data_IF_843803320478
#
_entry.id   IF_843803320478
#
_cell.length_a   1.000
_cell.length_b   1.000
_cell.length_c   1.000
_cell.angle_alpha   90.00
_cell.angle_beta   90.00
_cell.angle_gamma   90.00
#
_symmetry.space_group_name_H-M   'P 1'
#
loop_
_entity.id
_entity.type
_entity.pdbx_description
1 polymer ?
#
# COMPACT_ATOMS: atom_id res chain seq x y z
N UNK A 1 -2.26 -16.03 -10.39
CA UNK A 1 -2.17 -17.65 -9.80
C UNK A 1 -0.30 -17.52 -9.52
N UNK A 2 0.18 -18.08 -8.54
CA UNK A 2 1.39 -18.77 -8.66
C UNK A 2 1.75 -20.46 -8.48
N UNK A 3 3.07 -20.40 -9.53
CA UNK A 3 3.91 -21.91 -9.55
C UNK A 3 5.25 -21.91 -8.88
N UNK A 4 5.61 -22.77 -8.78
CA UNK A 4 7.17 -23.28 -8.48
C UNK A 4 8.14 -23.50 -9.53
N UNK A 5 9.01 -23.42 -9.05
CA UNK A 5 9.88 -23.51 -9.85
C UNK A 5 9.97 -25.57 -9.64
N UNK A 6 9.83 -26.51 -10.50
CA UNK A 6 10.37 -27.57 -10.28
C UNK A 6 11.82 -27.95 -9.96
N UNK A 7 12.52 -27.54 -9.88
CA UNK A 7 13.83 -27.72 -9.35
C UNK A 7 13.99 -27.88 -7.68
N UNK A 8 14.20 -29.17 -7.53
CA UNK A 8 14.16 -28.75 -5.55
C UNK A 8 14.98 -27.94 -5.22
N UNK A 9 15.97 -27.52 -6.08
CA UNK A 9 17.25 -26.41 -5.32
C UNK A 9 17.30 -25.18 -5.67
N UNK A 10 15.60 -24.51 -6.21
CA UNK A 10 15.71 -23.57 -6.59
C UNK A 10 14.02 -23.43 -5.99
N UNK A 11 14.19 -22.09 -5.16
CA UNK A 11 13.07 -21.46 -4.28
C UNK A 11 12.59 -20.47 -5.28
N UNK A 12 12.72 -20.17 -6.98
CA UNK A 12 11.74 -18.89 -7.57
C UNK A 12 10.22 -19.60 -7.86
N UNK A 13 9.60 -18.42 -7.42
CA UNK A 13 8.15 -18.39 -7.95
C UNK A 13 7.71 -17.41 -9.12
N UNK A 14 7.14 -18.14 -10.00
CA UNK A 14 6.76 -17.71 -11.05
C UNK A 14 5.20 -16.93 -10.86
N UNK A 15 4.95 -15.72 -11.36
CA UNK A 15 3.34 -15.41 -10.96
C UNK A 15 3.19 -15.02 -12.06
N UNK A 16 1.64 -15.04 -12.30
CA UNK A 16 1.13 -15.07 -13.63
C UNK A 16 -0.36 -14.97 -13.70
N UNK A 17 -1.12 -14.36 -14.53
CA UNK A 17 -2.94 -14.20 -14.33
C UNK A 17 -2.93 -15.54 -14.50
N UNK A 18 -4.20 -15.69 -13.44
CA UNK A 18 -5.00 -16.70 -13.49
C UNK A 18 -5.99 -16.50 -15.02
N UNK A 19 -6.42 -17.46 -16.02
CA UNK A 19 -7.16 -16.77 -17.00
C UNK A 19 -8.21 -18.00 -16.80
N UNK A 20 -9.30 -17.82 -16.49
CA UNK A 20 -10.52 -18.55 -16.45
C UNK A 20 -11.64 -17.75 -16.97
N UNK A 21 -12.23 -17.92 -17.86
CA UNK A 21 -13.93 -17.41 -18.53
C UNK A 21 -15.29 -17.67 -17.58
N UNK A 22 -15.66 -17.30 -16.81
CA UNK A 22 -16.62 -17.34 -16.29
C UNK A 22 -17.78 -17.18 -16.98
N UNK A 23 -18.78 -18.40 -17.14
CA UNK A 23 -19.81 -19.19 -18.30
C UNK A 23 -19.76 -19.61 -19.57
N UNK A 24 -17.79 -19.95 -20.21
CA UNK A 24 -17.00 -20.43 -20.96
C UNK A 24 -17.22 -21.17 -20.89
N UNK A 25 -16.10 -21.99 -21.86
CA UNK A 25 -15.67 -23.39 -22.26
C UNK A 25 -14.16 -23.03 -21.68
N UNK A 26 -13.57 -23.76 -20.59
CA UNK A 26 -12.17 -22.83 -20.48
C UNK A 26 -11.24 -24.16 -20.66
N UNK A 27 -10.24 -24.31 -21.85
CA UNK A 27 -9.39 -25.32 -22.69
C UNK A 27 -8.61 -25.44 -21.37
N UNK A 28 -8.08 -27.03 -21.13
CA UNK A 28 -7.56 -27.62 -20.55
C UNK A 28 -6.05 -27.66 -21.56
N UNK A 29 -4.62 -27.33 -19.88
CA UNK A 29 -3.64 -27.78 -20.54
C UNK A 29 -2.44 -27.06 -19.62
N UNK A 30 -1.45 -26.46 -20.51
CA UNK A 30 -0.39 -26.04 -19.75
C UNK A 30 0.85 -25.00 -19.99
N UNK A 31 1.79 -24.96 -19.27
CA UNK A 31 2.95 -23.89 -19.65
C UNK A 31 4.41 -24.06 -19.48
N UNK A 32 5.14 -24.93 -20.86
CA UNK A 32 6.34 -25.19 -20.38
C UNK A 32 6.86 -23.15 -19.79
N UNK A 33 7.64 -23.84 -18.88
CA UNK A 33 8.40 -22.20 -18.19
C UNK A 33 9.87 -22.48 -17.89
N UNK A 34 10.44 -21.65 -18.35
CA UNK A 34 12.18 -21.36 -18.19
C UNK A 34 12.53 -20.75 -16.98
N UNK A 35 12.94 -21.45 -15.93
CA UNK A 35 13.43 -20.55 -14.41
C UNK A 35 14.14 -19.24 -14.74
N UNK A 36 13.70 -18.22 -14.61
CA UNK A 36 15.15 -16.99 -14.99
C UNK A 36 15.96 -17.04 -13.64
N UNK A 37 15.90 -17.70 -12.58
CA UNK A 37 16.67 -17.78 -11.84
C UNK A 37 17.64 -18.91 -11.95
N UNK A 38 17.58 -20.63 -12.31
CA UNK A 38 18.22 -21.48 -12.19
C UNK A 38 18.34 -21.93 -13.87
N UNK A 39 17.44 -21.73 -14.62
CA UNK A 39 17.39 -21.61 -16.24
C UNK A 39 16.60 -23.57 -16.51
N UNK A 40 16.06 -23.37 -15.25
CA UNK A 40 15.49 -25.49 -15.26
C UNK A 40 14.10 -24.93 -15.61
N UNK A 41 13.40 -25.99 -16.47
CA UNK A 41 12.32 -26.12 -17.41
C UNK A 41 11.08 -26.97 -16.39
N UNK A 42 10.04 -25.88 -16.22
CA UNK A 42 9.10 -26.31 -15.22
C UNK A 42 7.66 -26.60 -16.27
N UNK A 43 6.84 -27.81 -16.18
CA UNK A 43 5.57 -27.83 -16.56
C UNK A 43 4.54 -27.18 -15.58
N UNK A 44 3.74 -26.30 -15.95
CA UNK A 44 2.75 -25.68 -14.82
C UNK A 44 1.18 -25.96 -15.82
N UNK A 45 0.62 -26.64 -14.80
CA UNK A 45 -1.04 -26.73 -15.22
C UNK A 45 -1.39 -25.38 -15.18
N UNK A 46 -2.31 -24.75 -16.24
CA UNK A 46 -3.12 -23.63 -16.16
C UNK A 46 -4.26 -24.08 -17.19
N UNK A 47 -5.30 -22.80 -16.98
CA UNK A 47 -6.25 -23.26 -18.52
C UNK A 47 -6.03 -21.79 -19.57
N UNK A 48 -6.83 -22.18 -20.16
CA UNK A 48 -6.51 -21.25 -21.27
C UNK A 48 -5.19 -20.51 -21.62
N UNK A 49 -4.30 -22.04 -21.93
CA UNK A 49 -2.64 -22.17 -21.56
C UNK A 49 -2.44 -20.61 -23.08
N UNK A 50 -2.92 -20.54 -24.29
CA UNK A 50 -2.55 -20.05 -25.31
C UNK A 50 -3.16 -18.18 -25.00
N UNK A 51 -3.41 -17.58 -23.86
CA UNK A 51 -3.75 -16.58 -23.41
C UNK A 51 -2.83 -15.76 -22.37
N UNK A 52 -1.77 -16.84 -22.18
CA UNK A 52 -0.87 -16.21 -21.10
C UNK A 52 0.61 -15.66 -22.07
N UNK A 53 0.47 -14.69 -22.03
CA UNK A 53 1.04 -13.69 -22.82
C UNK A 53 2.59 -13.38 -21.98
N UNK A 54 2.31 -13.23 -20.65
CA UNK A 54 3.79 -13.47 -19.61
C UNK A 54 3.53 -13.67 -18.36
N UNK A 55 4.91 -13.40 -17.87
CA UNK A 55 5.26 -13.78 -15.97
C UNK A 55 6.30 -13.23 -15.80
N UNK A 56 5.89 -13.44 -14.12
CA UNK A 56 7.44 -12.97 -13.57
C UNK A 56 7.92 -13.90 -13.13
N UNK A 57 9.40 -14.50 -12.85
CA UNK A 57 10.69 -15.33 -12.32
C UNK A 57 10.39 -16.17 -13.79
N UNK A 58 9.74 -16.39 -14.56
CA UNK A 58 10.27 -17.20 -15.85
C UNK A 58 9.93 -17.01 -17.48
N UNK A 59 9.95 -17.80 -18.11
CA UNK A 59 9.58 -17.29 -19.34
C UNK A 59 8.63 -18.59 -20.40
N UNK A 60 7.76 -18.34 -20.73
CA UNK A 60 7.03 -19.43 -21.21
C UNK A 60 7.79 -19.60 -22.95
N UNK A 61 8.06 -20.86 -22.89
CA UNK A 61 8.81 -21.55 -24.03
C UNK A 61 8.23 -22.32 -24.94
N UNK A 62 7.13 -22.87 -24.01
CA UNK A 62 5.96 -23.85 -24.94
C UNK A 62 4.66 -24.14 -24.78
N UNK A 63 3.57 -24.80 -24.74
CA UNK A 63 2.54 -24.38 -24.22
C UNK A 63 1.65 -25.52 -24.93
N UNK A 64 1.06 -26.42 -23.81
CA UNK A 64 0.44 -27.82 -24.83
C UNK A 64 -1.37 -27.58 -24.51
N UNK A 65 -2.59 -28.26 -25.15
CA UNK A 65 -3.48 -28.19 -24.80
C UNK A 65 -4.12 -29.51 -24.58
N UNK A 66 -5.00 -29.54 -23.46
CA UNK A 66 -5.77 -31.10 -23.03
C UNK A 66 -4.69 -32.23 -22.63
N UNK A 67 -3.98 -33.27 -22.76
CA UNK A 67 -3.18 -34.13 -21.86
C UNK A 67 -1.78 -33.50 -21.83
N UNK A 68 -0.90 -33.94 -20.91
CA UNK A 68 0.72 -33.73 -21.32
C UNK A 68 1.14 -34.23 -22.07
N UNK A 69 2.03 -34.14 -23.04
CA UNK A 69 2.51 -35.03 -24.21
C UNK A 69 4.20 -35.11 -23.65
N UNK A 70 4.11 -36.31 -22.84
CA UNK A 70 5.29 -36.31 -21.91
C UNK A 70 6.44 -36.56 -22.99
N UNK A 71 6.06 -37.59 -23.64
CA UNK A 71 7.37 -38.04 -24.32
C UNK A 71 7.80 -36.66 -25.21
N UNK A 72 7.20 -36.00 -25.62
CA UNK A 72 7.76 -35.05 -26.56
C UNK A 72 8.65 -33.79 -25.70
N UNK A 73 7.50 -33.21 -24.55
CA UNK A 73 8.02 -32.35 -23.61
C UNK A 73 9.54 -32.90 -22.68
N UNK A 74 9.33 -34.36 -22.06
CA UNK A 74 10.43 -34.80 -21.33
C UNK A 74 11.79 -34.61 -22.44
N UNK A 75 11.79 -35.12 -23.60
CA UNK A 75 12.81 -35.26 -24.56
C UNK A 75 13.46 -33.74 -24.91
N UNK A 76 11.89 -32.55 -25.36
CA UNK A 76 12.67 -31.38 -25.39
C UNK A 76 13.60 -30.68 -24.62
N UNK A 77 12.32 -30.47 -23.60
CA UNK A 77 12.95 -29.64 -22.63
C UNK A 77 13.90 -30.45 -21.22
N UNK A 78 13.82 -31.37 -20.86
CA UNK A 78 14.00 -32.43 -20.27
C UNK A 78 13.54 -32.55 -18.79
N UNK A 79 12.12 -32.30 -18.59
CA UNK A 79 10.71 -31.93 -17.63
C UNK A 79 11.46 -33.37 -16.84
N UNK A 80 11.46 -33.07 -15.56
CA UNK A 80 11.10 -34.08 -14.41
C UNK A 80 10.20 -34.50 -13.62
N UNK A 81 9.72 -33.03 -13.65
CA UNK A 81 8.34 -32.72 -12.77
C UNK A 81 7.69 -31.48 -12.95
N UNK A 82 6.46 -31.40 -12.58
CA UNK A 82 5.53 -30.34 -12.62
C UNK A 82 5.76 -29.36 -11.34
N UNK A 83 5.64 -27.79 -11.75
CA UNK A 83 6.37 -27.07 -10.83
C UNK A 83 4.53 -27.00 -9.89
N UNK A 84 4.57 -26.92 -8.32
CA UNK A 84 3.61 -27.07 -7.47
C UNK A 84 3.04 -25.78 -7.87
N UNK A 85 1.45 -25.45 -7.76
CA UNK A 85 0.45 -24.47 -8.12
C UNK A 85 0.08 -23.92 -6.98
N UNK A 86 -0.31 -22.72 -6.98
CA UNK A 86 -1.26 -22.23 -5.77
C UNK A 86 -2.13 -21.04 -7.05
N UNK A 87 -3.55 -21.22 -6.14
CA UNK A 87 -4.82 -20.62 -7.21
C UNK A 87 -4.87 -19.53 -5.98
N UNK A 88 -4.93 -18.24 -6.20
CA UNK A 88 -5.33 -17.02 -5.24
C UNK A 88 -6.68 -16.86 -5.56
N UNK A 89 -7.40 -17.03 -4.57
CA UNK A 89 -8.87 -16.07 -5.31
C UNK A 89 -8.64 -14.39 -4.68
N UNK A 90 -9.15 -13.78 -5.60
CA UNK A 90 -9.00 -12.23 -5.41
C UNK A 90 -9.28 -11.80 -3.94
N UNK A 91 -10.06 -12.30 -3.26
CA UNK A 91 -10.87 -11.85 -1.92
C UNK A 91 -9.50 -12.13 -0.96
N UNK A 92 -8.51 -13.15 -1.38
CA UNK A 92 -7.45 -13.92 -0.52
C UNK A 92 -6.03 -12.91 -0.18
N UNK A 93 -6.33 -12.07 -1.00
CA UNK A 93 -4.94 -11.10 -1.17
C UNK A 93 -5.81 -9.89 -0.83
N UNK A 94 -5.91 -8.97 0.56
CA UNK A 94 -6.56 -7.88 0.89
C UNK A 94 -5.85 -7.03 -0.30
N UNK A 95 -6.61 -6.47 -0.83
CA UNK A 95 -5.78 -5.04 -1.69
C UNK A 95 -4.50 -4.30 -1.43
N UNK A 96 -4.08 -4.40 -2.01
CA UNK A 96 -3.00 -3.29 -0.79
C UNK A 96 -3.25 -1.86 -1.22
N UNK A 97 -4.26 -1.75 -1.16
CA UNK A 97 -4.95 -0.34 -1.70
C UNK A 97 -5.41 0.09 -0.40
N UNK A 98 -5.30 1.57 0.22
CA UNK A 98 -5.75 2.03 1.19
C UNK A 98 -7.30 2.53 0.44
N UNK A 99 -8.23 2.00 1.29
CA UNK A 99 -9.62 2.39 1.30
C UNK A 99 -9.66 3.07 2.14
N UNK A 100 -10.90 4.68 1.42
CA UNK A 100 -10.92 5.36 1.89
C UNK A 100 -12.59 4.81 2.76
N UNK A 101 -12.82 5.27 4.13
CA UNK A 101 -14.43 5.18 4.93
C UNK A 101 -14.87 5.96 5.34
N UNK A 102 -15.97 6.48 5.44
CA UNK A 102 -16.61 7.06 6.34
C UNK A 102 -16.30 6.78 8.15
N UNK A 103 -15.49 7.72 9.16
CA UNK A 103 -15.65 7.27 10.30
C UNK A 103 -16.58 7.65 11.21
N UNK A 104 -17.01 7.45 12.85
CA UNK A 104 -17.62 8.21 13.47
C UNK A 104 -16.53 9.39 13.97
N UNK A 105 -15.41 9.42 13.81
CA UNK A 105 -14.82 10.61 14.29
C UNK A 105 -13.63 11.22 13.15
N UNK A 106 -14.49 11.53 12.38
CA UNK A 106 -13.65 12.15 10.98
C UNK A 106 -12.64 12.48 11.25
N UNK A 107 -11.16 12.22 10.70
CA UNK A 107 -9.41 13.37 10.52
C UNK A 107 -9.60 14.81 9.85
N UNK A 108 -10.39 14.92 9.23
CA UNK A 108 -10.71 16.71 8.71
C UNK A 108 -12.43 16.79 8.71
N UNK A 109 -12.62 17.29 10.00
CA UNK A 109 -13.95 17.81 10.77
C UNK A 109 -13.42 19.01 11.49
N UNK A 110 -14.40 19.42 11.66
CA UNK A 110 -14.53 20.89 12.97
C UNK A 110 -16.38 20.63 13.38
N UNK A 111 -16.92 21.56 13.30
CA UNK A 111 -18.04 21.35 13.52
C UNK A 111 -19.07 20.44 12.33
N UNK A 112 -18.25 20.49 11.44
CA UNK A 112 -18.97 20.02 10.27
C UNK A 112 -18.09 19.05 9.67
N UNK A 113 -18.45 17.46 9.05
CA UNK A 113 -17.72 16.68 8.19
C UNK A 113 -17.01 17.13 7.03
N UNK A 114 -15.70 17.53 7.28
CA UNK A 114 -15.22 18.01 5.91
C UNK A 114 -15.14 16.52 4.75
N UNK A 115 -14.75 15.11 5.49
CA UNK A 115 -14.54 13.97 4.23
C UNK A 115 -15.53 13.80 3.43
N UNK A 116 -16.77 13.62 4.11
CA UNK A 116 -18.32 13.73 3.74
C UNK A 116 -18.17 14.29 2.47
N UNK A 117 -18.49 15.76 2.73
CA UNK A 117 -18.79 16.97 1.92
C UNK A 117 -17.35 16.31 0.65
N UNK A 118 -16.41 16.84 1.25
CA UNK A 118 -15.46 16.24 0.07
C UNK A 118 -15.51 15.09 -0.91
N UNK A 119 -16.04 13.73 -0.34
CA UNK A 119 -16.36 12.94 -1.26
C UNK A 119 -17.60 13.28 -1.82
N UNK A 120 -18.96 13.77 -1.63
CA UNK A 120 -19.62 14.01 -2.23
C UNK A 120 -19.46 14.76 -3.44
N UNK A 121 -18.10 15.92 -3.56
CA UNK A 121 -17.92 16.56 -4.21
C UNK A 121 -17.08 16.17 -5.64
N UNK A 122 -16.58 15.31 -4.86
CA UNK A 122 -15.60 14.10 -5.70
C UNK A 122 -16.24 13.48 -6.84
N UNK A 123 -17.41 12.76 -6.12
CA UNK A 123 -18.59 11.75 -6.99
C UNK A 123 -19.35 13.25 -7.86
N UNK A 124 -19.88 14.27 -7.51
CA UNK A 124 -20.09 14.63 -8.65
C UNK A 124 -19.67 15.29 -9.80
N UNK A 125 -18.37 15.14 -9.40
CA UNK A 125 -17.37 15.51 -10.55
C UNK A 125 -16.73 14.50 -10.94
N UNK A 126 -17.54 12.92 -10.64
CA UNK A 126 -16.46 12.08 -11.28
C UNK A 126 -16.49 11.96 -13.16
N UNK A 127 -17.58 12.28 -13.43
CA UNK A 127 -17.44 12.37 -15.04
C UNK A 127 -16.12 12.81 -15.73
N UNK A 128 -16.14 14.86 -15.06
CA UNK A 128 -15.40 15.25 -15.99
C UNK A 128 -14.29 14.92 -15.24
N UNK A 129 -13.62 14.11 -13.81
CA UNK A 129 -12.35 13.83 -13.69
C UNK A 129 -12.13 12.04 -14.82
N UNK A 130 -12.66 11.38 -14.71
CA UNK A 130 -12.68 10.37 -15.61
C UNK A 130 -12.49 10.42 -17.11
N UNK A 131 -12.86 11.36 -17.66
CA UNK A 131 -12.77 12.21 -18.28
C UNK A 131 -11.45 12.95 -18.95
N UNK A 132 -10.56 13.29 -17.62
CA UNK A 132 -9.76 13.92 -17.80
C UNK A 132 -8.92 12.42 -17.88
N UNK A 133 -9.01 11.97 -17.03
CA UNK A 133 -8.11 10.37 -16.73
C UNK A 133 -8.13 9.53 -17.92
N UNK A 134 -8.94 9.08 -18.95
CA UNK A 134 -8.87 8.82 -19.85
C UNK A 134 -8.00 9.52 -21.31
N UNK A 135 -7.83 10.66 -21.15
CA UNK A 135 -7.00 11.55 -22.10
C UNK A 135 -5.86 10.92 -21.80
N UNK A 136 -5.52 10.93 -20.37
CA UNK A 136 -3.98 10.92 -19.89
C UNK A 136 -3.52 9.16 -20.20
N UNK A 137 -4.80 8.53 -20.13
CA UNK A 137 -4.14 6.82 -20.12
C UNK A 137 -4.15 7.22 -21.42
N UNK A 138 -4.62 7.51 -22.68
CA UNK A 138 -3.42 7.70 -24.21
C UNK A 138 -2.02 7.81 -23.75
N UNK A 139 -1.64 8.54 -22.88
CA UNK A 139 -0.12 9.33 -22.92
C UNK A 139 0.53 8.13 -22.03
N UNK A 140 -0.29 7.69 -20.88
CA UNK A 140 0.47 6.40 -20.29
C UNK A 140 0.84 5.59 -20.72
N UNK A 141 -0.09 4.75 -21.44
CA UNK A 141 0.36 3.35 -22.23
C UNK A 141 1.18 3.44 -23.36
N UNK A 142 1.35 4.56 -24.03
CA UNK A 142 2.24 4.71 -24.88
C UNK A 142 3.94 5.04 -24.70
N UNK A 143 3.41 4.82 -23.23
CA UNK A 143 5.29 5.18 -22.07
C UNK A 143 5.41 6.56 -22.55
N UNK A 144 4.71 7.07 -22.36
CA UNK A 144 5.06 8.34 -23.15
C UNK A 144 5.28 9.36 -21.85
N UNK A 145 4.09 8.32 -20.18
CA UNK A 145 4.50 9.42 -19.56
C UNK A 145 4.44 8.67 -18.17
N UNK A 146 5.15 8.53 -17.34
CA UNK A 146 4.59 6.79 -15.75
C UNK A 146 4.96 8.08 -14.94
N UNK A 147 3.90 8.21 -14.85
CA UNK A 147 3.72 8.82 -13.14
C UNK A 147 3.36 7.97 -12.15
N UNK A 148 3.65 7.76 -10.94
CA UNK A 148 3.32 6.71 -10.26
C UNK A 148 1.96 7.29 -9.31
N UNK A 149 1.60 8.54 -9.25
CA UNK A 149 0.39 9.36 -8.93
C UNK A 149 -0.44 10.04 -9.27
N UNK A 150 -1.39 9.80 -8.68
CA UNK A 150 -2.49 11.09 -9.63
C UNK A 150 -3.27 12.00 -8.24
N UNK A 151 -3.34 13.11 -8.59
CA UNK A 151 -4.42 14.26 -7.71
C UNK A 151 -5.41 15.04 -8.03
N UNK A 152 -6.24 14.82 -6.83
CA UNK A 152 -7.72 15.44 -7.65
C UNK A 152 -7.61 16.69 -6.85
N UNK A 153 -7.60 18.06 -7.98
CA UNK A 153 -8.23 19.05 -6.81
C UNK A 153 -9.07 19.33 -6.65
N UNK A 154 -10.50 19.77 -5.58
CA UNK A 154 -11.61 20.02 -6.04
C UNK A 154 -11.84 21.24 -4.78
N UNK A 155 -12.12 22.32 -5.81
CA UNK A 155 -12.35 23.86 -4.90
C UNK A 155 -14.07 23.50 -4.97
N UNK A 156 -14.66 23.87 -3.63
CA UNK A 156 -16.09 23.91 -3.77
C UNK A 156 -16.69 24.88 -2.87
N UNK A 157 -17.40 25.54 -3.07
CA UNK A 157 -17.95 26.44 -2.22
C UNK A 157 -19.01 25.51 -1.11
N UNK A 158 -18.78 26.07 0.34
CA UNK A 158 -19.76 25.80 1.31
C UNK A 158 -20.08 26.75 2.20
N UNK A 159 -21.69 27.31 2.34
CA UNK A 159 -22.26 28.67 3.00
C UNK A 159 -21.32 29.62 1.92
N UNK A 160 -20.97 30.58 2.72
CA UNK A 160 -19.90 31.69 2.72
C UNK A 160 -18.60 31.69 2.37
N UNK A 161 -18.28 30.49 2.40
CA UNK A 161 -16.52 30.28 2.24
C UNK A 161 -16.18 29.05 0.66
N UNK A 162 -15.55 29.09 0.45
CA UNK A 162 -15.00 28.15 -0.47
C UNK A 162 -13.88 27.32 0.39
N UNK A 163 -13.76 26.34 -0.18
CA UNK A 163 -12.89 25.29 0.12
C UNK A 163 -11.78 24.63 -0.69
N UNK A 164 -10.65 24.26 -0.17
CA UNK A 164 -10.59 22.99 -1.01
C UNK A 164 -10.09 21.51 -0.78
N UNK A 165 -10.40 20.45 -1.31
CA UNK A 165 -10.00 19.18 -1.08
C UNK A 165 -9.07 18.58 -1.74
N UNK A 166 -8.36 18.09 -1.13
CA UNK A 166 -7.03 16.70 -2.52
C UNK A 166 -7.16 15.92 -1.97
N UNK A 167 -7.58 14.83 -3.38
CA UNK A 167 -7.72 13.28 -3.30
C UNK A 167 -6.14 12.66 -3.99
N UNK A 168 -5.86 11.47 -3.40
CA UNK A 168 -4.26 10.91 -4.00
C UNK A 168 -4.88 9.89 -4.38
N UNK A 169 -4.42 9.14 -5.33
CA UNK A 169 -4.25 7.33 -5.30
C UNK A 169 -2.86 7.20 -6.13
N UNK A 170 -1.89 5.85 -5.87
CA UNK A 170 -1.32 5.46 -6.36
C UNK A 170 -1.69 5.17 -7.56
N UNK A 171 -0.62 5.10 -8.69
CA UNK A 171 -1.38 4.21 -10.61
C UNK A 171 0.18 3.19 -10.67
N UNK A 172 -0.25 2.12 -10.25
CA UNK A 172 -0.02 0.50 -10.57
C UNK A 172 0.17 0.42 -12.07
N UNK A 173 -0.92 0.34 -12.66
CA UNK A 173 -1.93 0.34 -13.97
C UNK A 173 -2.90 1.04 -14.44
N UNK A 174 -3.62 0.75 -15.56
CA UNK A 174 -4.19 1.86 -15.98
C UNK A 174 -5.33 1.52 -15.82
N UNK A 175 -5.67 0.27 -15.08
CA UNK A 175 -7.20 0.76 -13.97
C UNK A 175 -7.20 1.67 -12.72
N UNK A 176 -5.98 1.84 -12.63
CA UNK A 176 -6.01 3.45 -11.58
C UNK A 176 -6.36 4.74 -12.08
N UNK A 177 -6.56 4.50 -13.11
CA UNK A 177 -6.78 6.03 -14.06
C UNK A 177 -8.17 6.32 -14.16
N UNK A 178 -9.08 6.84 -12.91
CA UNK A 178 -10.03 6.48 -12.64
C UNK A 178 -9.83 7.10 -11.13
N UNK A 179 -11.37 7.37 -10.65
CA UNK A 179 -12.12 8.36 -9.73
C UNK A 179 -12.03 7.24 -8.47
N UNK A 180 -12.34 6.05 -8.82
CA UNK A 180 -12.16 4.69 -7.94
C UNK A 180 -10.85 4.74 -6.67
N UNK A 181 -11.44 4.41 -5.64
CA UNK A 181 -9.79 4.36 -4.84
C UNK A 181 -8.91 5.87 -4.63
N UNK A 182 -9.64 6.78 -4.59
CA UNK A 182 -9.14 7.75 -4.53
C UNK A 182 -8.96 8.02 -2.89
N UNK A 183 -8.08 8.60 -2.13
CA UNK A 183 -7.83 8.84 -0.62
C UNK A 183 -7.63 10.49 -0.23
N UNK A 184 -8.83 11.21 0.50
CA UNK A 184 -8.53 12.01 0.86
C UNK A 184 -7.42 12.37 1.63
N UNK A 185 -6.46 13.11 0.97
CA UNK A 185 -5.50 13.74 1.81
C UNK A 185 -4.93 14.88 2.37
N UNK A 186 -6.09 15.68 2.08
CA UNK A 186 -6.12 17.07 2.60
C UNK A 186 -7.20 18.27 2.01
N UNK A 187 -7.45 18.61 3.11
CA UNK A 187 -8.82 19.96 3.35
C UNK A 187 -8.10 21.30 3.99
N UNK A 188 -8.49 22.16 2.87
CA UNK A 188 -8.32 23.42 3.59
C UNK A 188 -8.23 24.27 4.71
N UNK A 189 -9.45 23.66 5.56
CA UNK A 189 -9.69 24.76 6.86
C UNK A 189 -9.57 23.69 8.03
N UNK A 190 -8.08 23.35 7.75
CA UNK A 190 -7.61 22.24 9.03
C UNK A 190 -6.53 22.68 9.63
N UNK A 191 -6.98 22.61 10.94
CA UNK A 191 -5.72 22.73 11.91
C UNK A 191 -5.38 21.25 12.31
N UNK A 192 -4.83 20.52 11.97
CA UNK A 192 -4.36 19.22 12.41
C UNK A 192 -3.80 18.93 13.93
N UNK A 193 -3.19 20.24 14.60
CA UNK A 193 -2.55 20.11 15.77
C UNK A 193 -3.95 20.14 16.66
N UNK A 194 -4.84 21.37 16.02
CA UNK A 194 -5.93 21.24 17.56
C UNK A 194 -7.24 20.16 16.92
N UNK A 195 -7.20 19.65 15.91
CA UNK A 195 -8.24 18.80 15.68
C UNK A 195 -7.40 17.32 16.49
N UNK A 196 -6.56 16.83 16.31
CA UNK A 196 -5.55 15.84 16.71
C UNK A 196 -5.36 15.49 18.39
N UNK A 197 -4.93 16.81 18.87
CA UNK A 197 -4.49 16.62 19.85
C UNK A 197 -5.52 16.58 21.20
N UNK A 198 -5.64 15.60 22.17
CA UNK A 198 -6.72 15.13 22.90
C UNK A 198 -6.30 13.64 23.39
N UNK A 199 -7.88 13.11 23.96
CA UNK A 199 -7.88 11.85 24.44
C UNK A 199 -8.69 11.21 23.39
N UNK A 200 -8.77 10.16 23.29
CA UNK A 200 -9.36 9.44 22.24
C UNK A 200 -9.32 7.54 22.25
N UNK A 201 -10.79 6.89 21.74
CA UNK A 201 -10.10 5.29 22.26
C UNK A 201 -9.41 4.86 20.91
N UNK A 202 -8.96 3.84 20.74
CA UNK A 202 -7.70 3.05 20.48
C UNK A 202 -8.25 3.05 18.62
N UNK A 203 -9.61 2.57 18.61
CA UNK A 203 -10.13 2.24 17.28
C UNK A 203 -10.46 3.86 17.01
N UNK A 204 -10.52 5.51 16.96
CA UNK A 204 -10.05 6.22 16.66
C UNK A 204 -8.89 6.90 16.40
N UNK A 205 -8.11 5.97 17.24
CA UNK A 205 -6.64 6.50 17.12
C UNK A 205 -5.57 6.00 15.54
N UNK A 206 -6.65 4.33 15.78
CA UNK A 206 -6.44 3.97 14.42
C UNK A 206 -6.80 4.68 13.13
N UNK A 207 -8.16 5.17 13.12
CA UNK A 207 -8.35 6.17 12.09
C UNK A 207 -7.72 7.47 11.89
N UNK A 208 -7.68 8.20 12.92
CA UNK A 208 -5.98 9.34 12.89
C UNK A 208 -4.68 8.53 11.97
N UNK A 209 -4.22 7.45 12.68
CA UNK A 209 -3.28 6.65 11.99
C UNK A 209 -3.26 6.79 10.67
N UNK A 210 -4.34 5.81 10.23
CA UNK A 210 -4.45 5.52 8.77
C UNK A 210 -4.71 6.77 8.36
N UNK A 211 -5.12 7.64 8.64
CA UNK A 211 -5.62 9.33 7.60
C UNK A 211 -3.78 9.83 7.71
N UNK A 212 -3.28 9.75 8.45
CA UNK A 212 -2.03 10.48 8.35
C UNK A 212 -1.07 9.14 7.85
N UNK A 213 -0.71 8.24 7.63
CA UNK A 213 0.25 7.42 6.79
C UNK A 213 -0.72 7.07 5.79
N UNK A 214 -1.79 7.64 5.13
CA UNK A 214 -2.22 7.56 3.58
C UNK A 214 -1.62 8.67 3.12
N UNK A 215 -1.88 9.98 4.09
CA UNK A 215 -1.26 11.41 3.80
C UNK A 215 0.07 11.20 3.59
N UNK A 216 0.96 10.74 4.39
CA UNK A 216 2.38 10.58 4.22
C UNK A 216 2.69 9.95 3.34
N UNK A 217 2.24 9.20 3.13
CA UNK A 217 3.11 8.15 2.19
C UNK A 217 2.61 8.62 0.45
N UNK A 218 1.74 9.81 0.35
CA UNK A 218 1.46 9.95 -0.98
C UNK A 218 2.64 11.50 -0.71
N UNK A 219 2.59 12.37 0.07
CA UNK A 219 3.25 13.73 0.19
C UNK A 219 4.59 13.49 0.41
N UNK A 220 5.15 12.62 1.74
CA UNK A 220 6.35 12.68 2.22
C UNK A 220 7.11 12.39 1.38
N UNK A 221 8.85 12.38 1.65
CA UNK A 221 9.77 11.62 1.17
C UNK A 221 10.04 10.93 2.42
N UNK A 222 10.39 10.69 3.28
CA UNK A 222 10.03 9.39 4.65
C UNK A 222 8.77 9.46 5.26
N UNK A 223 9.21 8.12 6.27
CA UNK A 223 7.96 7.72 7.21
C UNK A 223 8.82 7.14 8.23
N UNK A 224 8.50 7.35 9.48
CA UNK A 224 8.87 6.48 10.89
C UNK A 224 7.88 6.10 11.44
N UNK A 225 7.93 4.67 11.75
CA UNK A 225 6.67 4.16 12.38
C UNK A 225 7.66 3.71 14.05
N UNK A 226 7.45 4.33 14.95
CA UNK A 226 8.22 4.12 16.24
C UNK A 226 7.17 3.18 16.72
N UNK A 227 6.93 2.24 17.32
CA UNK A 227 5.84 1.60 18.15
C UNK A 227 6.42 0.17 18.63
N UNK A 228 6.54 0.00 20.20
CA UNK A 228 7.34 -1.33 20.69
C UNK A 228 6.09 -2.44 20.47
N UNK A 229 4.95 -2.13 20.16
CA UNK A 229 3.81 -3.24 20.18
C UNK A 229 2.42 -3.19 19.48
N UNK A 230 2.34 -4.10 19.03
CA UNK A 230 1.22 -4.34 17.91
C UNK A 230 0.03 -5.64 18.30
N UNK A 231 -1.08 -5.37 18.55
CA UNK A 231 -1.70 -5.82 18.80
C UNK A 231 -1.50 -6.92 20.47
N UNK A 232 -2.60 -7.71 20.52
CA UNK A 232 -2.25 -8.27 22.02
C UNK A 232 -2.37 -10.12 22.07
N UNK A 233 -1.76 -10.60 22.94
CA UNK A 233 -1.54 -12.12 23.10
C UNK A 233 -2.29 -13.08 23.60
N UNK A 234 -3.68 -12.54 24.54
CA UNK A 234 -3.90 -13.21 25.96
C UNK A 234 -5.18 -14.18 25.24
N UNK A 235 -5.65 -13.86 23.97
CA UNK A 235 -6.58 -14.68 23.63
C UNK A 235 -6.49 -15.21 21.85
N UNK A 236 -7.04 -16.10 21.40
CA UNK A 236 -7.68 -16.38 19.87
C UNK A 236 -7.56 -15.18 19.33
N UNK A 237 -8.88 -14.47 19.66
CA UNK A 237 -9.44 -13.40 18.94
C UNK A 237 -8.30 -12.22 18.82
N UNK A 238 -7.78 -12.23 19.85
CA UNK A 238 -6.52 -10.96 19.93
C UNK A 238 -5.22 -11.48 19.01
N UNK A 239 -4.91 -12.68 18.78
CA UNK A 239 -3.98 -13.09 18.20
C UNK A 239 -4.58 -13.19 16.66
N UNK A 240 -5.68 -13.48 16.13
CA UNK A 240 -6.28 -13.01 15.07
C UNK A 240 -6.61 -11.67 15.07
N UNK A 241 -6.73 -10.37 15.79
CA UNK A 241 -6.43 -9.12 15.79
C UNK A 241 -4.80 -8.78 15.34
N UNK A 242 -4.13 -9.35 16.07
CA UNK A 242 -2.49 -9.30 15.58
C UNK A 242 -2.22 -9.09 14.27
N UNK A 243 -2.84 -10.14 13.18
CA UNK A 243 -2.80 -10.51 12.06
C UNK A 243 -3.06 -9.30 11.35
N UNK A 244 -4.59 -8.89 11.54
CA UNK A 244 -5.12 -8.02 11.13
C UNK A 244 -4.66 -6.80 10.86
N UNK A 245 -4.13 -6.31 12.21
CA UNK A 245 -3.40 -5.37 12.21
C UNK A 245 -1.68 -4.96 11.49
N UNK A 246 -0.91 -5.93 11.30
CA UNK A 246 -0.20 -6.29 10.90
C UNK A 246 -0.33 -5.53 9.29
N UNK A 247 -1.26 -7.04 8.59
CA UNK A 247 -2.30 -6.84 6.95
C UNK A 247 -2.93 -4.76 6.67
N UNK A 248 -2.81 -4.30 7.76
CA UNK A 248 -3.77 -3.25 7.76
C UNK A 248 -2.04 -2.29 7.69
N UNK A 249 -1.08 -2.45 8.64
CA UNK A 249 -0.05 -2.03 8.10
C UNK A 249 0.45 -1.74 7.05
N UNK A 250 0.58 -3.33 6.36
CA UNK A 250 0.63 -3.27 5.22
C UNK A 250 -0.02 -2.54 4.15
N UNK A 251 -1.08 -2.57 3.70
CA UNK A 251 -1.92 -1.55 3.43
C UNK A 251 -1.65 0.10 3.17
N UNK A 252 -1.49 0.23 4.21
CA UNK A 252 -1.74 1.85 4.99
C UNK A 252 0.18 2.26 4.38
N UNK A 253 0.76 1.52 4.64
CA UNK A 253 2.26 2.04 4.42
C UNK A 253 2.75 1.57 3.25
N UNK A 254 4.22 2.59 2.36
CA UNK A 254 4.67 1.86 1.76
C UNK A 254 5.99 2.06 2.27
N UNK A 255 6.51 1.02 2.20
CA UNK A 255 8.13 0.21 2.96
C UNK A 255 8.93 1.14 1.61
N UNK A 256 9.37 1.23 0.78
CA UNK A 256 10.06 2.16 0.05
C UNK A 256 10.03 3.52 0.62
N UNK A 257 9.43 3.84 1.47
CA UNK A 257 9.52 5.18 2.21
C UNK A 257 9.43 5.00 3.82
N UNK A 258 9.51 3.86 4.73
CA UNK A 258 8.86 3.71 5.47
C UNK A 258 9.71 2.96 6.27
N UNK A 259 10.41 3.94 7.38
CA UNK A 259 11.40 3.36 8.31
C UNK A 259 10.83 2.69 9.58
N UNK A 260 10.62 1.32 9.85
CA UNK A 260 9.85 0.78 10.76
C UNK A 260 10.61 0.33 11.99
N UNK A 261 10.40 0.84 13.31
CA UNK A 261 10.90 0.37 14.76
C UNK A 261 10.24 -0.05 15.17
N UNK A 262 10.26 -1.53 15.66
CA UNK A 262 9.60 -2.19 16.85
C UNK A 262 10.26 -2.97 17.29
N UNK A 263 9.57 -3.98 18.23
CA UNK A 263 10.25 -4.83 19.23
C UNK A 263 10.73 -6.13 17.94
N UNK A 264 11.91 -7.08 18.63
CA UNK A 264 11.49 -8.30 17.82
C UNK A 264 10.51 -9.18 18.34
N UNK A 265 10.23 -9.17 19.76
CA UNK A 265 9.27 -9.82 20.38
C UNK A 265 7.36 -9.22 19.78
N UNK A 266 7.53 -8.22 19.34
CA UNK A 266 6.19 -7.77 18.75
C UNK A 266 6.07 -8.67 17.19
N UNK A 267 7.46 -8.47 16.27
CA UNK A 267 7.48 -9.22 14.86
C UNK A 267 7.37 -10.76 15.27
N UNK A 268 7.93 -11.68 16.59
CA UNK A 268 7.93 -12.80 16.81
C UNK A 268 6.24 -13.64 17.10
N UNK A 269 5.63 -11.94 17.58
CA UNK A 269 4.13 -12.44 18.21
C UNK A 269 3.41 -12.44 16.73
N UNK A 270 3.96 -11.87 16.00
CA UNK A 270 3.16 -12.18 14.50
C UNK A 270 3.01 -13.32 13.67
N UNK A 271 4.42 -13.75 13.90
CA UNK A 271 4.54 -15.20 13.23
C UNK A 271 3.81 -16.33 14.22
N UNK A 272 3.75 -15.62 15.29
CA UNK A 272 3.14 -17.28 16.48
C UNK A 272 1.45 -16.98 16.15
N UNK A 273 1.28 -15.79 15.73
CA UNK A 273 -0.56 -15.44 15.85
C UNK A 273 -0.53 -15.58 14.38
N UNK A 274 0.18 -15.69 13.17
CA UNK A 274 -0.07 -16.22 11.63
C UNK A 274 0.00 -17.60 12.03
N UNK A 275 0.94 -18.33 12.32
CA UNK A 275 1.22 -19.77 12.91
C UNK A 275 -1.08 -20.72 13.10
N UNK A 276 -1.45 -19.69 13.71
CA UNK A 276 -2.79 -20.32 14.44
C UNK A 276 -3.83 -20.69 13.56
N UNK A 277 -3.55 -19.58 12.05
CA UNK A 277 -4.30 -19.64 10.74
C UNK A 277 -4.17 -20.83 10.21
N UNK A 278 -4.81 -21.03 9.17
CA UNK A 278 -5.27 -21.78 8.12
C UNK A 278 -3.87 -22.04 7.18
N UNK A 279 -3.65 -20.77 7.33
CA UNK A 279 -2.23 -20.54 5.82
C UNK A 279 -1.68 -20.14 6.88
N UNK A 280 -0.55 -20.72 7.57
CA UNK A 280 0.77 -20.70 7.92
C UNK A 280 1.76 -19.38 7.48
N UNK A 281 2.70 -18.29 8.37
CA UNK A 281 3.43 -17.54 8.06
C UNK A 281 4.57 -18.59 7.39
N UNK A 282 5.17 -19.78 7.67
CA UNK A 282 6.33 -19.84 7.02
C UNK A 282 5.89 -20.67 5.35
N UNK A 283 4.42 -20.94 5.28
CA UNK A 283 4.05 -21.03 3.79
C UNK A 283 3.12 -19.57 2.95
N UNK A 284 3.05 -18.59 3.96
CA UNK A 284 3.06 -17.68 3.09
C UNK A 284 4.49 -17.10 2.85
N UNK A 285 5.69 -16.95 3.57
CA UNK A 285 6.95 -16.80 3.32
C UNK A 285 7.13 -17.50 2.09
N UNK A 286 7.04 -18.71 1.85
CA UNK A 286 7.67 -19.63 1.08
C UNK A 286 7.20 -19.53 -0.22
N UNK A 287 5.70 -19.08 -0.61
CA UNK A 287 4.98 -18.49 -1.37
C UNK A 287 4.58 -17.00 -1.99
N UNK A 288 5.75 -16.25 -1.23
CA UNK A 288 6.11 -14.78 -1.47
C UNK A 288 4.97 -14.63 -1.44
N UNK A 289 3.57 -14.34 -0.85
CA UNK A 289 2.65 -13.77 -0.23
C UNK A 289 2.87 -12.88 1.07
N UNK A 290 4.05 -12.88 1.74
CA UNK A 290 3.82 -11.61 2.90
C UNK A 290 3.94 -10.48 2.77
N UNK A 291 3.27 -9.44 2.93
CA UNK A 291 2.95 -8.37 2.56
C UNK A 291 4.73 -7.75 2.59
N UNK A 292 4.89 -6.50 2.12
CA UNK A 292 5.96 -5.82 2.09
C UNK A 292 6.90 -5.47 3.25
N UNK A 293 5.71 -5.05 4.28
CA UNK A 293 6.19 -4.97 6.07
C UNK A 293 6.98 -6.15 6.70
N UNK A 294 6.03 -7.11 6.05
CA UNK A 294 5.88 -8.19 6.90
C UNK A 294 7.78 -9.14 6.11
N UNK A 295 7.70 -8.68 4.80
CA UNK A 295 9.16 -8.81 4.71
C UNK A 295 10.36 -8.56 4.29
N UNK A 296 10.01 -7.62 4.99
CA UNK A 296 10.79 -6.56 5.56
C UNK A 296 11.46 -7.34 6.82
N UNK A 297 11.00 -7.30 7.60
CA UNK A 297 11.29 -8.08 8.97
C UNK A 297 11.29 -9.39 8.78
N UNK A 298 11.43 -10.31 7.94
CA UNK A 298 11.70 -11.47 7.63
C UNK A 298 13.40 -11.38 7.03
N UNK A 299 13.52 -10.16 5.98
CA UNK A 299 14.88 -10.33 5.48
C UNK A 299 16.40 -9.67 6.26
N UNK A 300 15.59 -8.56 7.66
CA UNK A 300 16.06 -8.44 8.48
C UNK A 300 16.31 -6.64 8.11
N UNK A 301 15.76 -5.92 7.35
CA UNK A 301 16.18 -4.69 7.10
C UNK A 301 15.27 -3.80 7.78
N UNK A 302 14.19 -4.43 8.99
CA UNK A 302 13.85 -3.78 9.85
C UNK A 302 14.19 -3.18 11.16
N UNK A 303 13.88 -2.25 11.43
CA UNK A 303 15.10 -2.04 13.07
C UNK A 303 14.09 -2.28 14.00
N UNK A 304 14.62 -3.88 14.78
CA UNK A 304 14.22 -3.75 15.87
C UNK A 304 15.15 -3.43 17.26
N UNK A 305 14.68 -2.61 18.14
CA UNK A 305 15.00 -1.67 19.25
C UNK A 305 14.24 -2.30 20.53
N UNK A 306 14.95 -2.79 21.55
CA UNK A 306 14.15 -3.29 22.33
C UNK A 306 14.03 -2.38 23.60
N UNK A 307 15.23 -1.66 24.03
CA UNK A 307 14.69 -0.67 25.18
C UNK A 307 14.21 0.81 24.89
N UNK A 308 12.71 0.65 23.97
CA UNK A 308 11.99 1.71 23.82
C UNK A 308 10.45 1.31 24.34
N UNK A 309 9.85 2.81 25.22
CA UNK A 309 9.03 2.15 25.13
C UNK A 309 7.83 3.72 24.43
N UNK A 310 8.21 4.56 23.61
CA UNK A 310 7.68 5.75 23.06
C UNK A 310 7.06 4.74 21.96
N UNK A 311 5.91 5.75 21.49
CA UNK A 311 5.12 5.70 20.29
C UNK A 311 4.99 6.65 19.59
N UNK A 312 5.31 7.02 18.43
CA UNK A 312 5.34 8.14 17.31
C UNK A 312 5.21 7.44 16.39
N UNK A 313 4.74 8.14 15.34
CA UNK A 313 4.63 8.30 13.83
C UNK A 313 4.68 9.61 13.04
N UNK A 314 5.22 9.48 12.38
CA UNK A 314 6.15 10.53 11.57
C UNK A 314 6.13 10.57 9.92
N UNK A 315 5.82 12.01 9.62
CA UNK A 315 5.79 12.33 7.88
C UNK A 315 6.87 13.13 7.95
N UNK A 316 8.07 12.92 6.77
CA UNK A 316 9.21 13.31 6.75
C UNK A 316 9.07 14.55 5.68
N UNK A 317 9.00 15.59 5.60
CA UNK A 317 8.83 16.68 4.50
C UNK A 317 10.04 16.82 3.93
N UNK A 318 10.10 17.58 3.12
CA UNK A 318 11.48 18.25 2.79
C UNK A 318 12.17 18.98 3.62
N UNK A 319 11.02 19.95 4.45
CA UNK A 319 11.36 21.11 5.29
C UNK A 319 11.13 20.97 6.68
N UNK A 320 9.84 20.15 6.89
CA UNK A 320 9.56 19.67 7.91
C UNK A 320 8.99 18.09 8.34
N UNK A 321 8.78 18.33 9.79
CA UNK A 321 8.28 16.90 10.01
C UNK A 321 6.96 17.26 11.18
N UNK A 322 6.10 15.94 10.51
CA UNK A 322 4.81 15.98 10.88
C UNK A 322 5.09 14.98 11.56
N UNK A 323 4.21 15.23 13.00
CA UNK A 323 4.47 13.81 14.22
C UNK A 323 3.06 13.86 14.89
N UNK A 324 2.56 12.58 14.94
CA UNK A 324 1.58 11.95 15.49
C UNK A 324 2.07 11.11 17.01
N UNK A 325 2.47 11.41 18.23
CA UNK A 325 2.49 10.95 19.10
C UNK A 325 1.58 10.84 20.20
N UNK A 326 1.70 9.89 21.20
CA UNK A 326 1.03 9.52 22.73
C UNK A 326 1.25 8.33 23.53
N UNK A 327 0.28 7.86 23.96
CA UNK A 327 0.15 6.58 24.56
C UNK A 327 -0.13 5.63 23.71
N UNK A 328 -1.14 5.58 23.04
CA UNK A 328 -1.25 4.86 21.94
C UNK A 328 -0.32 4.19 20.87
N UNK A 329 -0.06 2.62 21.27
CA UNK A 329 0.30 1.72 20.42
C UNK A 329 -0.66 1.18 19.21
N UNK A 330 -0.36 0.67 18.81
CA UNK A 330 -1.16 -0.18 17.64
C UNK A 330 -1.82 -0.80 18.10
N UNK A 331 -3.52 -0.53 18.17
CA UNK A 331 -4.17 -1.76 18.95
C UNK A 331 -6.00 -1.47 18.49
N UNK A 332 -6.44 -2.21 18.41
CA UNK A 332 -7.99 -1.66 18.77
C UNK A 332 -8.76 -2.09 20.13
N UNK A 333 -10.18 -1.06 19.97
CA UNK A 333 -10.50 -1.40 21.01
C UNK A 333 -11.00 -0.02 21.91
N UNK A 334 -11.92 0.16 22.86
CA UNK A 334 -12.14 1.52 23.64
C UNK A 334 -11.51 1.73 24.83
N UNK A 335 -10.54 1.74 24.89
CA UNK A 335 -9.81 2.29 25.59
C UNK A 335 -8.83 3.39 25.51
N UNK A 336 -9.31 4.32 26.68
CA UNK A 336 -8.86 5.86 26.28
C UNK A 336 -7.35 5.56 26.09
N UNK A 337 -6.66 7.11 25.13
CA UNK A 337 -5.20 7.20 24.55
C UNK A 337 -5.30 8.55 24.78
N UNK A 338 -3.79 9.04 24.55
CA UNK A 338 -3.43 10.53 24.88
C UNK A 338 -3.05 10.30 23.47
N UNK A 339 -3.46 11.18 22.28
CA UNK A 339 -2.79 11.71 21.23
C UNK A 339 -2.38 13.34 21.25
N UNK A 340 -1.33 13.10 20.57
CA UNK A 340 -0.42 14.91 20.00
C UNK A 340 0.01 14.86 18.76
N UNK A 341 -0.72 15.60 18.07
CA UNK A 341 0.09 15.77 16.51
C UNK A 341 0.89 17.10 16.84
N UNK A 342 2.29 16.97 16.09
CA UNK A 342 2.91 18.31 16.15
C UNK A 342 3.82 18.37 14.74
N UNK A 343 4.16 19.67 14.91
CA UNK A 343 5.27 19.51 13.31
C UNK A 343 6.94 20.16 13.94
N UNK A 344 7.43 19.55 13.63
CA UNK A 344 9.20 19.66 14.48
C UNK A 344 9.61 20.33 12.69
N UNK A 345 10.88 20.80 13.00
CA UNK A 345 12.08 21.14 12.37
C UNK A 345 12.73 19.96 12.33
N UNK A 346 13.84 19.66 11.25
CA UNK A 346 14.02 18.33 10.92
C UNK A 346 15.38 18.20 11.67
N UNK A 347 16.09 18.95 12.07
CA UNK A 347 17.34 19.28 12.85
C UNK A 347 16.80 18.32 14.04
N UNK A 348 15.88 19.24 14.92
CA UNK A 348 15.43 19.07 16.37
C UNK A 348 14.89 17.66 16.42
N UNK A 349 13.85 16.98 15.20
CA UNK A 349 13.36 15.53 15.40
C UNK A 349 14.51 14.61 15.11
N UNK A 350 15.45 14.53 14.24
CA UNK A 350 16.25 13.86 14.18
C UNK A 350 17.30 13.73 15.57
N UNK A 351 17.98 14.94 16.29
CA UNK A 351 18.48 15.19 17.41
C UNK A 351 17.78 14.58 18.76
N UNK A 352 16.55 14.51 18.69
CA UNK A 352 16.07 14.37 20.20
C UNK A 352 14.95 12.91 20.00
N UNK A 353 14.18 12.60 19.00
CA UNK A 353 13.22 11.64 18.57
C UNK A 353 14.46 10.39 17.96
N UNK A 354 15.08 10.26 16.90
CA UNK A 354 15.53 9.43 15.97
C UNK A 354 17.16 8.82 16.36
N UNK A 355 17.71 9.98 16.59
CA UNK A 355 19.26 8.92 17.21
C UNK A 355 19.11 8.40 18.38
N UNK A 356 18.05 8.43 19.16
CA UNK A 356 18.27 7.51 20.54
C UNK A 356 17.42 5.78 19.91
N UNK A 357 17.09 5.77 18.91
CA UNK A 357 16.26 4.48 18.63
C UNK A 357 16.66 3.80 17.31
N UNK A 358 17.09 4.85 16.12
CA UNK A 358 17.94 4.46 14.85
C UNK A 358 18.99 5.70 15.00
N UNK A 359 20.10 5.10 15.42
CA UNK A 359 21.06 5.88 15.07
C UNK A 359 21.87 6.11 13.87
N UNK A 360 21.44 5.20 13.25
CA UNK A 360 21.99 5.12 11.70
C UNK A 360 21.61 5.54 10.08
N UNK A 361 20.15 6.01 11.08
CA UNK A 361 19.26 7.01 10.09
C UNK A 361 19.34 8.08 9.64
N UNK A 362 19.74 8.50 7.99
CA UNK A 362 20.08 9.50 7.57
C UNK A 362 18.85 10.16 6.51
N UNK A 363 18.57 11.11 6.60
CA UNK A 363 17.66 11.55 5.68
C UNK A 363 18.03 11.39 4.16
N UNK A 364 16.79 10.86 3.39
CA UNK A 364 17.05 10.60 2.11
C UNK A 364 17.17 11.74 0.85
N UNK A 365 18.09 12.40 0.22
CA UNK A 365 17.80 13.76 -0.78
C UNK A 365 16.22 13.41 -1.06
N UNK A 366 15.65 14.63 -1.26
CA UNK A 366 14.29 14.76 -2.21
C UNK A 366 14.75 14.01 -3.77
N UNK A 367 13.98 13.14 -3.65
CA UNK A 367 13.62 12.69 -5.29
C UNK A 367 12.66 13.92 -5.71
N UNK A 368 12.99 14.18 -7.08
CA UNK A 368 12.21 14.93 -7.69
C UNK A 368 10.84 13.79 -8.39
N UNK A 369 9.81 14.08 -7.88
CA UNK A 369 8.62 13.18 -8.23
C UNK A 369 7.91 13.51 -9.03
N UNK A 370 7.64 13.06 -10.14
CA UNK A 370 6.53 13.98 -10.95
C UNK A 370 4.90 12.93 -10.89
N UNK A 371 4.03 14.01 -10.83
CA UNK A 371 2.67 13.46 -10.73
C UNK A 371 2.16 13.92 -11.98
N UNK A 372 0.66 13.33 -12.08
CA UNK A 372 -0.38 13.82 -12.51
C UNK A 372 -1.47 14.61 -11.91
N UNK A 373 -1.96 15.38 -12.14
CA UNK A 373 -3.50 16.15 -11.13
C UNK A 373 -4.13 16.63 -12.18
N UNK A 374 -5.18 16.79 -11.59
CA UNK A 374 -6.82 17.47 -12.28
C UNK A 374 -7.65 18.44 -11.22
N UNK A 375 -7.50 19.48 -11.29
CA UNK A 375 -7.97 20.54 -10.87
C UNK A 375 -9.46 20.99 -11.00
N UNK A 376 -10.40 21.13 -10.38
CA UNK A 376 -11.74 21.24 -10.73
C UNK A 376 -11.82 22.50 -9.51
N UNK A 377 -12.31 23.60 -10.07
CA UNK A 377 -12.42 24.82 -10.13
C UNK A 377 -14.08 24.61 -9.98
N UNK A 378 -14.59 26.05 -8.65
CA UNK A 378 -15.77 26.32 -8.43
C UNK A 378 -16.58 26.48 -9.25
N UNK A 379 -16.62 26.61 -10.67
CA UNK A 379 -17.36 27.11 -11.47
C UNK A 379 -17.75 25.63 -12.48
N UNK A 380 -17.18 24.26 -11.87
CA UNK A 380 -16.88 23.00 -12.36
C UNK A 380 -16.44 22.93 -13.45
N UNK A 381 -15.24 24.13 -13.99
CA UNK A 381 -14.16 23.94 -14.97
C UNK A 381 -13.26 23.13 -14.62
N UNK A 382 -12.77 21.69 -15.69
CA UNK A 382 -11.68 20.91 -14.80
C UNK A 382 -10.51 21.41 -15.82
N UNK A 383 -9.24 20.92 -15.44
CA UNK A 383 -7.78 21.57 -15.39
C UNK A 383 -7.13 20.01 -15.83
N UNK A 384 -6.05 19.51 -16.29
CA UNK A 384 -5.02 18.75 -15.99
C UNK A 384 -4.03 18.76 -16.33
N UNK A 385 -2.57 18.04 -15.37
CA UNK A 385 -0.99 18.64 -15.97
C UNK A 385 -0.98 17.60 -15.36
N UNK A 386 0.56 17.69 -15.42
CA UNK A 386 1.62 16.95 -15.33
C UNK A 386 2.48 17.96 -14.07
N UNK A 387 3.25 17.69 -13.21
CA UNK A 387 4.37 18.64 -12.78
C UNK A 387 4.68 17.78 -11.57
N UNK A 388 5.89 18.57 -11.08
CA UNK A 388 6.64 17.78 -9.83
C UNK A 388 5.64 18.10 -8.24
N UNK A 389 6.04 17.09 -7.83
CA UNK A 389 5.29 17.14 -6.30
C UNK A 389 5.35 18.55 -5.56
N UNK A 390 6.65 18.48 -4.65
CA UNK A 390 6.71 20.11 -4.46
C UNK A 390 6.27 20.92 -5.11
N UNK A 391 6.62 20.99 -5.92
CA UNK A 391 5.99 22.32 -6.90
C UNK A 391 4.29 22.19 -6.30
N UNK A 392 3.71 21.75 -6.95
CA UNK A 392 2.35 21.01 -6.46
C UNK A 392 1.95 21.37 -5.04
N UNK A 393 2.73 20.78 -4.29
CA UNK A 393 2.70 21.09 -3.18
C UNK A 393 2.62 22.50 -2.41
N UNK A 394 3.22 23.65 -3.08
CA UNK A 394 3.57 24.90 -2.41
C UNK A 394 2.76 25.46 -3.61
N UNK A 395 1.92 24.66 -4.72
CA UNK A 395 0.73 25.68 -5.64
C UNK A 395 -0.25 25.65 -4.82
N UNK A 396 -0.78 24.52 -4.30
CA UNK A 396 -1.56 24.36 -3.14
C UNK A 396 -1.86 24.67 -1.61
N UNK A 397 -0.77 25.70 -1.55
CA UNK A 397 -0.04 26.11 -0.43
C UNK A 397 -0.50 24.83 1.07
N UNK A 398 -0.73 23.71 0.40
CA UNK A 398 -0.43 23.01 1.32
C UNK A 398 1.01 23.22 2.02
N UNK A 399 0.78 23.56 3.68
CA UNK A 399 2.10 24.16 4.20
C UNK A 399 2.99 23.05 3.67
N UNK A 400 4.17 24.47 3.53
CA UNK A 400 5.70 23.89 3.28
C UNK A 400 6.31 23.93 5.00
#
# INVERSE_FOLDING_TARGET
MKAKCSNPSCDNIFDMADIHYRGGINDKGGLIVKCCKCGHFSAIVAENPEEHFGMDGGTIEDRWEDEYPADYFNFKYKIKGFGEKLMIEADAISSNKPVWNSAPYPFYANDFNYEEEAYRQLLQNAGAINDAFRVYSNYYLKGKDTVEKSFIVINYPNSSRNYQAIFSKQIDNEGDLCVEGLYLIHHSDMDLEKRIDGIYTRNEAIVFLERCLNRWSTMCNEIIIATPFIGFNFNKKQKEEVVELWNWLDVNTNMKKTHFVTRKATFTLLKQSQNQEEVTFDVLKEWGLLGDLQNTGTNGEMNFFQKFHAKFYAGIFSDRVEMLSGSFNIHTGEFLENLTFRTYDKLHFKENYIRKIAPSFDYKESTVERIFYIEVNIDGTTQYNTMDLNEFMKKQSINI
#
